data_IF_972425699741
#
_entry.id   IF_972425699741
#
_cell.length_a   1.000
_cell.length_b   1.000
_cell.length_c   1.000
_cell.angle_alpha   90.00
_cell.angle_beta   90.00
_cell.angle_gamma   90.00
#
_symmetry.space_group_name_H-M   'P 1'
#
loop_
_entity.id
_entity.type
_entity.pdbx_description
1 polymer ?
#
# COMPACT_ATOMS: atom_id res chain seq x y z
N UNK A 1 -4.20 -3.15 85.86
CA UNK A 1 -5.56 -1.97 86.10
C UNK A 1 -4.22 -0.67 85.24
N UNK A 2 -4.43 -0.41 84.28
CA UNK A 2 -3.03 0.94 83.99
C UNK A 2 -4.01 1.64 83.33
N UNK A 3 -4.20 2.97 83.63
CA UNK A 3 -5.20 3.81 82.90
C UNK A 3 -4.26 4.67 82.14
N UNK A 4 -4.36 4.67 80.77
CA UNK A 4 -3.98 5.22 79.80
C UNK A 4 -4.90 7.03 80.08
N UNK A 5 -4.08 7.88 80.27
CA UNK A 5 -4.78 9.36 80.28
C UNK A 5 -4.55 10.08 79.01
N UNK A 6 -5.55 10.57 78.29
CA UNK A 6 -4.98 10.94 76.98
C UNK A 6 -4.89 12.82 77.07
N UNK A 7 -4.23 13.35 76.86
CA UNK A 7 -4.00 14.68 76.61
C UNK A 7 -4.30 15.59 75.47
N UNK A 8 -5.12 16.24 75.23
CA UNK A 8 -5.80 17.14 74.35
C UNK A 8 -4.78 18.43 74.29
N UNK A 9 -4.13 18.37 73.13
CA UNK A 9 -3.45 19.87 73.04
C UNK A 9 -4.29 20.44 72.17
N UNK A 10 -5.18 21.45 72.36
CA UNK A 10 -5.48 22.56 71.25
C UNK A 10 -4.52 23.19 70.14
N UNK A 11 -4.63 23.00 69.12
CA UNK A 11 -4.12 23.44 67.80
C UNK A 11 -4.57 24.69 67.30
N UNK A 12 -4.05 25.95 67.36
CA UNK A 12 -5.04 27.00 67.37
C UNK A 12 -5.15 27.28 65.72
N UNK A 13 -6.56 27.20 65.04
CA UNK A 13 -6.82 28.03 63.69
C UNK A 13 -6.42 28.87 63.13
N UNK A 14 -5.78 28.51 62.47
CA UNK A 14 -4.92 29.84 61.46
C UNK A 14 -5.42 29.64 60.35
N UNK A 15 -6.52 30.64 59.57
CA UNK A 15 -7.53 31.20 58.89
C UNK A 15 -6.52 31.38 57.97
N UNK A 16 -6.11 30.40 56.62
CA UNK A 16 -5.31 30.68 55.48
C UNK A 16 -6.43 30.36 54.17
N UNK A 17 -7.45 30.93 54.04
CA UNK A 17 -7.93 30.42 52.64
C UNK A 17 -7.22 30.71 51.76
N UNK A 18 -6.49 30.30 51.08
CA UNK A 18 -6.17 30.58 49.80
C UNK A 18 -7.09 29.99 48.53
N UNK A 19 -8.12 30.32 47.97
CA UNK A 19 -8.44 30.59 47.01
C UNK A 19 -8.20 29.80 45.53
N UNK A 20 -7.64 28.82 45.45
CA UNK A 20 -7.03 28.43 44.01
C UNK A 20 -8.48 28.33 42.94
N UNK A 21 -7.92 29.39 42.69
CA UNK A 21 -8.70 29.78 41.18
C UNK A 21 -8.21 28.75 40.39
N UNK A 22 -8.72 27.36 40.17
CA UNK A 22 -8.60 27.02 39.09
C UNK A 22 -9.51 26.74 37.78
N UNK A 23 -8.41 28.12 36.92
CA UNK A 23 -9.01 28.43 35.98
C UNK A 23 -9.31 27.24 34.59
N UNK A 24 -10.10 26.50 34.45
CA UNK A 24 -11.11 25.76 33.47
C UNK A 24 -10.76 26.51 32.63
N UNK A 25 -10.07 26.60 31.44
CA UNK A 25 -10.27 27.06 30.20
C UNK A 25 -11.25 26.31 29.87
N UNK A 26 -12.68 26.92 29.09
CA UNK A 26 -13.26 26.14 28.81
C UNK A 26 -12.92 26.88 27.23
N UNK A 27 -12.42 25.38 26.76
CA UNK A 27 -12.18 25.83 24.92
C UNK A 27 -13.38 26.16 24.52
N UNK A 28 -13.90 27.84 23.49
CA UNK A 28 -15.35 27.98 23.02
C UNK A 28 -15.56 27.05 22.46
N UNK A 29 -17.11 26.69 22.25
CA UNK A 29 -17.69 25.94 21.58
C UNK A 29 -17.35 26.56 19.82
N UNK A 30 -16.83 27.60 19.78
CA UNK A 30 -16.17 28.03 18.28
C UNK A 30 -14.76 27.59 18.03
N UNK A 31 -13.88 27.15 19.36
CA UNK A 31 -13.08 26.18 18.88
C UNK A 31 -12.85 25.03 18.46
N UNK A 32 -14.13 24.40 18.97
CA UNK A 32 -14.44 22.87 18.85
C UNK A 32 -14.77 22.80 17.79
N UNK A 33 -15.70 23.89 17.39
CA UNK A 33 -16.50 23.91 16.08
C UNK A 33 -15.49 24.04 14.63
N UNK A 34 -14.44 25.00 14.96
CA UNK A 34 -13.70 25.11 14.15
C UNK A 34 -12.42 23.82 13.98
N UNK A 35 -12.21 23.08 14.99
CA UNK A 35 -11.56 21.70 15.00
C UNK A 35 -12.35 20.55 14.37
N UNK A 36 -13.73 20.97 14.08
CA UNK A 36 -14.49 19.99 13.02
C UNK A 36 -14.78 20.01 12.04
N UNK A 37 -14.26 21.38 11.48
CA UNK A 37 -14.63 21.98 10.34
C UNK A 37 -13.65 21.26 9.13
N UNK A 38 -15.06 19.57 8.48
CA UNK A 38 -14.29 19.30 7.15
C UNK A 38 -13.54 20.16 5.96
N UNK A 39 -11.92 19.95 5.97
CA UNK A 39 -11.78 20.92 4.54
C UNK A 39 -12.81 21.43 3.69
N UNK A 40 -13.41 22.68 3.37
CA UNK A 40 -14.28 23.41 2.39
C UNK A 40 -13.58 22.46 1.12
N UNK A 41 -14.15 21.64 0.21
CA UNK A 41 -13.53 20.93 -0.92
C UNK A 41 -14.00 22.43 -2.05
N UNK A 42 -12.73 23.31 -2.41
CA UNK A 42 -13.37 24.45 -3.23
C UNK A 42 -13.93 24.26 -4.37
N UNK A 43 -13.77 23.13 -5.04
CA UNK A 43 -14.17 22.42 -5.76
C UNK A 43 -14.15 20.85 -5.78
N UNK A 44 -15.65 20.48 -6.00
CA UNK A 44 -16.30 19.10 -5.98
C UNK A 44 -15.50 18.11 -7.04
N UNK A 45 -15.14 18.66 -8.37
CA UNK A 45 -14.91 17.88 -9.12
C UNK A 45 -13.11 18.03 -9.40
N UNK A 46 -12.62 18.82 -8.37
CA UNK A 46 -10.96 18.33 -8.25
C UNK A 46 -10.57 17.02 -7.75
N UNK A 47 -9.22 16.86 -8.42
CA UNK A 47 -8.98 15.28 -8.45
C UNK A 47 -8.47 15.38 -7.29
N UNK A 48 -8.46 15.84 -5.55
CA UNK A 48 -8.54 15.76 -4.43
C UNK A 48 -9.43 15.27 -4.00
N UNK A 49 -10.22 15.69 -4.64
CA UNK A 49 -11.94 15.77 -3.93
C UNK A 49 -12.18 14.30 -4.77
N UNK A 50 -12.25 14.12 -5.61
CA UNK A 50 -12.65 12.97 -6.65
C UNK A 50 -11.35 11.49 -5.79
N UNK A 51 -10.50 11.58 -5.10
CA UNK A 51 -9.44 10.55 -4.93
C UNK A 51 -9.71 10.08 -3.22
N UNK A 52 -10.73 11.22 -2.52
CA UNK A 52 -10.99 10.70 -1.18
C UNK A 52 -11.93 9.65 -0.43
N UNK A 53 -12.24 8.96 -1.50
CA UNK A 53 -12.40 7.44 -1.48
C UNK A 53 -11.27 6.46 -1.19
N UNK A 54 -9.86 6.72 -1.97
CA UNK A 54 -8.64 6.34 -2.31
C UNK A 54 -7.84 6.99 -1.07
N UNK A 55 -7.91 7.76 -0.70
CA UNK A 55 -6.83 7.97 0.35
C UNK A 55 -7.13 7.86 1.85
N UNK A 56 -8.15 7.43 2.11
CA UNK A 56 -8.83 6.72 3.23
C UNK A 56 -8.13 5.56 3.51
N UNK A 57 -7.71 4.70 2.45
CA UNK A 57 -7.38 3.83 2.64
C UNK A 57 -5.68 3.23 2.37
N UNK A 58 -5.66 3.63 1.01
CA UNK A 58 -4.23 3.58 0.30
C UNK A 58 -2.84 4.99 1.17
N UNK A 59 -3.44 6.04 2.04
CA UNK A 59 -2.90 7.14 2.37
C UNK A 59 -3.01 8.24 1.36
N UNK A 60 -2.54 8.73 1.75
CA UNK A 60 -2.53 10.69 1.33
C UNK A 60 -2.26 10.79 -0.45
N UNK A 61 -1.44 9.94 -0.43
CA UNK A 61 -0.51 10.14 -1.81
C UNK A 61 -0.18 9.05 -2.21
N UNK A 62 -1.24 7.62 -1.74
CA UNK A 62 -0.90 6.12 -2.04
C UNK A 62 -0.01 5.57 -2.11
N UNK A 63 0.89 6.00 -0.62
CA UNK A 63 1.74 5.20 -0.06
C UNK A 63 1.77 4.05 0.45
N UNK A 64 0.37 3.35 0.99
CA UNK A 64 0.09 2.75 1.45
C UNK A 64 -0.10 2.52 3.15
N UNK A 65 -0.43 1.12 3.35
CA UNK A 65 -0.44 1.09 5.01
C UNK A 65 0.93 0.40 5.43
N UNK A 66 1.12 0.72 6.76
CA UNK A 66 2.66 -0.39 7.28
C UNK A 66 2.37 -1.97 7.22
N UNK A 67 1.48 -1.89 7.18
CA UNK A 67 0.22 -3.44 7.76
C UNK A 67 0.46 -4.07 6.39
N UNK A 68 0.45 -3.49 4.90
CA UNK A 68 0.42 -4.41 4.11
C UNK A 68 -0.80 -4.51 3.32
N UNK A 69 -2.05 -4.59 3.83
CA UNK A 69 -3.35 -4.64 4.15
C UNK A 69 -3.60 -3.81 2.52
N UNK A 70 -3.29 -2.38 2.96
CA UNK A 70 -3.80 -1.51 1.72
C UNK A 70 -2.66 -1.30 0.95
N UNK A 71 -2.23 -1.87 -0.15
CA UNK A 71 -0.99 -1.20 -0.67
C UNK A 71 -0.44 -0.09 -1.14
N UNK A 72 0.35 0.01 -1.82
CA UNK A 72 1.42 1.42 -2.10
C UNK A 72 0.74 1.12 -3.77
N UNK A 73 -0.01 2.48 -3.96
CA UNK A 73 -0.16 2.82 -5.19
C UNK A 73 0.44 4.03 -6.54
N UNK A 74 1.02 4.68 -5.08
CA UNK A 74 1.76 6.02 -5.83
C UNK A 74 3.25 5.06 -6.60
N UNK A 75 3.17 5.96 -7.42
CA UNK A 75 4.70 5.82 -8.68
C UNK A 75 4.99 4.33 -9.53
N UNK A 76 3.22 3.73 -9.92
CA UNK A 76 3.44 2.85 -10.77
C UNK A 76 2.90 3.33 -12.03
N UNK A 77 2.94 2.69 -12.81
CA UNK A 77 2.83 3.13 -14.14
C UNK A 77 0.93 3.47 -14.13
N UNK A 78 0.80 4.42 -15.14
CA UNK A 78 -0.65 4.76 -15.23
C UNK A 78 -1.62 3.96 -15.72
N UNK A 79 -1.08 3.16 -16.89
CA UNK A 79 -1.54 2.25 -17.82
C UNK A 79 -1.85 1.09 -16.45
N UNK A 80 -0.88 1.05 -15.57
CA UNK A 80 -1.16 -0.15 -14.98
C UNK A 80 -2.46 -0.49 -13.76
N UNK A 81 -2.19 1.31 -13.10
CA UNK A 81 -3.01 1.70 -12.42
C UNK A 81 -4.35 1.98 -12.84
N UNK A 82 -4.76 2.02 -14.05
CA UNK A 82 -5.67 2.08 -14.98
C UNK A 82 -6.52 0.73 -15.02
N UNK A 83 -5.64 -0.11 -15.29
CA UNK A 83 -6.11 -1.32 -15.47
C UNK A 83 -6.80 -2.04 -14.11
N UNK A 84 -5.99 -2.11 -13.55
CA UNK A 84 -6.26 -2.64 -12.01
C UNK A 84 -7.95 -2.11 -11.89
N UNK A 85 -7.98 -0.62 -12.01
CA UNK A 85 -9.34 -0.04 -11.66
C UNK A 85 -10.45 -0.63 -12.77
N UNK A 86 -10.08 -0.89 -13.65
CA UNK A 86 -10.82 -1.43 -14.62
C UNK A 86 -10.95 -2.82 -14.07
N UNK A 87 -10.32 -3.79 -14.05
CA UNK A 87 -10.37 -5.07 -13.41
C UNK A 87 -10.90 -4.99 -12.26
N UNK A 88 -11.03 -4.37 -11.35
CA UNK A 88 -11.96 -4.16 -9.85
C UNK A 88 -13.42 -4.02 -10.36
N UNK A 89 -13.75 -3.01 -11.36
CA UNK A 89 -14.94 -2.90 -11.47
C UNK A 89 -15.56 -3.75 -12.49
N UNK A 90 -14.79 -4.47 -13.35
CA UNK A 90 -15.22 -5.65 -14.16
C UNK A 90 -15.51 -6.87 -13.68
N UNK A 91 -14.64 -7.25 -12.16
CA UNK A 91 -14.88 -8.21 -11.32
C UNK A 91 -13.28 -9.17 -11.76
N UNK A 92 -12.85 -9.22 -12.67
CA UNK A 92 -11.99 -9.58 -13.42
C UNK A 92 -10.79 -9.42 -12.01
N UNK A 93 -10.48 -8.67 -11.14
CA UNK A 93 -10.05 -8.68 -10.23
C UNK A 93 -10.94 -8.55 -8.96
N UNK A 94 -10.69 -9.65 -7.94
CA UNK A 94 -11.93 -9.61 -6.74
C UNK A 94 -11.64 -9.14 -5.87
N UNK A 95 -11.75 -7.83 -4.96
CA UNK A 95 -11.95 -7.60 -3.77
C UNK A 95 -12.91 -6.49 -3.56
N UNK A 96 -13.81 -7.13 -2.88
CA UNK A 96 -15.19 -6.48 -2.32
C UNK A 96 -15.35 -5.16 -2.20
N UNK A 97 -14.12 -4.82 -1.29
CA UNK A 97 -14.32 -3.22 -1.14
C UNK A 97 -13.72 -2.14 -2.31
N UNK A 98 -12.87 -2.97 -2.67
CA UNK A 98 -12.14 -1.92 -4.29
C UNK A 98 -13.45 -2.19 -5.39
N UNK A 99 -14.04 -3.22 -5.80
CA UNK A 99 -15.23 -3.63 -6.45
C UNK A 99 -16.41 -2.54 -6.27
N UNK A 100 -16.79 -2.04 -5.19
CA UNK A 100 -17.96 -1.30 -4.72
C UNK A 100 -17.40 -0.20 -4.88
N UNK A 101 -16.05 0.55 -4.50
CA UNK A 101 -15.48 1.71 -4.69
C UNK A 101 -15.69 2.30 -6.16
N UNK A 102 -15.47 1.29 -6.96
CA UNK A 102 -14.83 1.12 -8.62
C UNK A 102 -15.97 1.54 -9.30
N UNK A 103 -17.47 0.40 -8.67
CA UNK A 103 -18.19 -0.41 -9.72
C UNK A 103 -19.27 0.62 -10.55
N UNK A 104 -19.22 2.00 -10.38
CA UNK A 104 -19.60 3.28 -10.61
C UNK A 104 -19.23 4.07 -11.79
N UNK A 105 -18.01 4.08 -11.41
CA UNK A 105 -16.95 4.60 -12.11
C UNK A 105 -16.49 4.79 -13.90
N UNK A 106 -16.74 5.63 -14.43
CA UNK A 106 -16.44 5.82 -16.01
C UNK A 106 -15.12 5.87 -16.01
N UNK A 107 -14.65 5.26 -17.77
CA UNK A 107 -13.41 5.26 -17.74
C UNK A 107 -12.39 6.42 -17.65
N UNK A 108 -13.01 7.50 -17.97
CA UNK A 108 -12.29 9.05 -17.92
C UNK A 108 -11.92 9.16 -16.33
N UNK A 109 -12.99 8.95 -15.52
CA UNK A 109 -12.80 9.32 -14.61
C UNK A 109 -11.60 8.21 -13.46
N UNK A 110 -11.27 7.11 -13.99
CA UNK A 110 -10.57 5.64 -13.88
C UNK A 110 -9.18 6.20 -14.06
N UNK A 111 -9.16 6.91 -15.56
CA UNK A 111 -8.18 7.55 -15.89
C UNK A 111 -7.61 8.44 -15.00
N UNK A 112 -7.99 9.47 -14.94
CA UNK A 112 -7.74 10.84 -14.01
C UNK A 112 -6.87 10.51 -12.49
N UNK A 113 -7.57 9.29 -11.71
CA UNK A 113 -7.22 8.68 -10.35
C UNK A 113 -5.80 8.02 -11.20
N UNK A 114 -5.74 7.53 -12.20
CA UNK A 114 -4.71 6.42 -12.37
C UNK A 114 -3.01 7.16 -12.59
N UNK A 115 -3.39 8.46 -13.13
CA UNK A 115 -2.83 9.21 -13.38
C UNK A 115 -2.09 9.77 -12.59
N UNK A 116 -2.95 10.37 -11.60
CA UNK A 116 -3.03 11.67 -10.62
C UNK A 116 -1.76 10.85 -9.18
N UNK A 117 -2.39 8.97 -8.97
CA UNK A 117 -1.38 8.45 -8.44
C UNK A 117 -0.48 8.26 -9.18
N UNK A 118 0.18 7.95 -9.86
CA UNK A 118 1.04 7.48 -10.70
C UNK A 118 2.43 8.46 -10.53
N UNK A 119 2.17 9.83 -10.98
CA UNK A 119 2.70 10.99 -10.93
C UNK A 119 3.30 11.25 -9.31
N UNK A 120 2.53 10.30 -7.91
CA UNK A 120 2.81 10.78 -6.67
C UNK A 120 4.18 9.90 -5.86
N UNK A 121 4.66 10.78 -5.44
CA UNK A 121 6.92 10.65 -5.23
C UNK A 121 7.04 10.30 -3.47
N UNK A 122 5.71 9.51 -3.04
CA UNK A 122 5.99 9.84 -1.31
C UNK A 122 7.35 9.04 -1.00
N UNK A 123 7.98 9.19 0.10
CA UNK A 123 9.16 7.98 -0.03
C UNK A 123 8.78 6.59 0.06
N UNK A 124 10.06 5.39 -0.50
CA UNK A 124 9.87 4.12 0.14
C UNK A 124 10.41 3.96 1.05
N UNK A 125 9.37 3.56 2.31
CA UNK A 125 10.00 3.19 3.63
C UNK A 125 10.68 1.84 3.44
N UNK A 126 12.15 1.92 4.55
CA UNK A 126 12.96 0.34 4.49
C UNK A 126 11.77 -0.31 4.98
N UNK A 127 11.49 -1.72 4.65
CA UNK A 127 11.27 -2.85 5.41
C UNK A 127 12.33 -2.96 6.44
N UNK A 128 11.69 -3.25 7.62
CA UNK A 128 12.58 -4.02 8.39
C UNK A 128 12.93 -4.96 8.45
N UNK A 129 14.01 -5.36 8.71
CA UNK A 129 15.10 -6.66 8.66
C UNK A 129 14.54 -8.25 9.13
N UNK A 130 13.90 -8.86 8.59
CA UNK A 130 13.45 -9.79 8.57
C UNK A 130 14.29 -11.01 8.75
N UNK A 131 14.68 -11.49 9.81
CA UNK A 131 15.38 -13.26 9.66
C UNK A 131 14.52 -14.17 9.11
N UNK A 132 15.18 -13.81 7.24
CA UNK A 132 14.96 -15.08 6.93
C UNK A 132 15.39 -16.09 6.77
N UNK A 133 15.02 -17.26 6.28
CA UNK A 133 15.44 -18.86 6.24
C UNK A 133 16.70 -18.75 5.40
N UNK A 134 17.77 -19.28 5.39
CA UNK A 134 18.51 -18.71 4.44
C UNK A 134 18.57 -19.73 3.09
N UNK A 135 18.09 -20.30 3.14
CA UNK A 135 17.46 -21.31 1.93
C UNK A 135 15.96 -20.97 1.16
N UNK A 136 15.34 -20.48 1.61
CA UNK A 136 14.06 -19.50 1.49
C UNK A 136 14.90 -17.94 0.37
N UNK A 137 15.99 -17.50 1.09
CA UNK A 137 16.52 -16.50 0.74
C UNK A 137 17.26 -16.64 -0.94
N UNK A 138 18.01 -17.48 -0.61
CA UNK A 138 18.70 -18.25 -1.82
C UNK A 138 17.99 -18.47 -3.14
N UNK A 139 16.52 -19.42 -2.63
CA UNK A 139 15.50 -19.58 -3.60
C UNK A 139 15.16 -18.54 -4.09
N UNK A 140 14.75 -17.93 -3.08
CA UNK A 140 14.15 -15.93 -3.74
C UNK A 140 14.92 -15.40 -4.49
N UNK A 141 16.26 -14.97 -4.48
CA UNK A 141 17.33 -14.39 -4.92
C UNK A 141 17.24 -15.38 -6.24
N UNK A 142 17.45 -16.35 -6.47
CA UNK A 142 17.19 -17.59 -8.36
C UNK A 142 16.06 -17.05 -9.18
N UNK A 143 15.08 -16.79 -8.47
CA UNK A 143 13.24 -16.76 -8.89
C UNK A 143 13.64 -15.16 -9.08
N UNK A 144 14.26 -14.68 -8.74
CA UNK A 144 13.82 -12.98 -8.97
C UNK A 144 14.79 -12.61 -9.83
N UNK A 145 16.21 -13.03 -9.81
CA UNK A 145 17.13 -12.69 -10.47
C UNK A 145 17.67 -13.17 -12.00
N UNK A 146 17.22 -14.35 -11.66
CA UNK A 146 17.65 -15.40 -13.17
C UNK A 146 16.61 -16.18 -13.17
N UNK A 147 15.32 -16.30 -12.56
CA UNK A 147 14.43 -17.46 -12.91
C UNK A 147 14.69 -18.68 -12.97
N UNK A 148 13.36 -19.70 -13.31
CA UNK A 148 13.55 -20.78 -13.29
C UNK A 148 13.30 -21.28 -15.02
N UNK A 149 14.75 -22.06 -15.23
CA UNK A 149 14.43 -22.82 -16.60
C UNK A 149 13.41 -24.00 -16.33
N UNK A 150 14.04 -25.12 -15.86
CA UNK A 150 12.77 -25.91 -15.53
C UNK A 150 10.87 -26.21 -15.16
N UNK A 151 11.09 -25.14 -14.47
CA UNK A 151 9.98 -25.04 -14.33
C UNK A 151 9.04 -23.86 -15.66
N UNK A 152 9.95 -23.30 -16.58
CA UNK A 152 9.83 -21.97 -17.26
C UNK A 152 9.41 -21.17 -16.60
N UNK A 153 9.94 -20.20 -15.20
CA UNK A 153 9.70 -19.08 -14.86
C UNK A 153 10.45 -18.02 -15.19
N UNK A 154 10.86 -17.32 -15.95
CA UNK A 154 11.33 -15.93 -16.47
C UNK A 154 11.85 -15.20 -14.81
N UNK A 155 12.81 -14.63 -15.05
CA UNK A 155 13.38 -13.64 -13.45
C UNK A 155 12.24 -12.35 -13.58
N UNK A 156 11.57 -11.97 -12.51
CA UNK A 156 10.85 -11.69 -12.22
C UNK A 156 11.45 -9.98 -12.52
N UNK A 157 12.81 -9.57 -12.62
CA UNK A 157 13.54 -8.41 -13.21
C UNK A 157 13.50 -8.41 -14.82
N UNK A 158 13.22 -9.16 -15.10
CA UNK A 158 12.96 -9.46 -16.89
C UNK A 158 11.95 -8.63 -17.54
N UNK A 159 10.85 -8.48 -16.40
CA UNK A 159 9.28 -8.12 -17.02
C UNK A 159 9.31 -6.08 -15.80
N UNK A 160 9.86 -6.82 -14.35
CA UNK A 160 9.32 -5.59 -13.59
C UNK A 160 10.77 -4.68 -13.81
N UNK A 161 11.37 -4.65 -14.30
CA UNK A 161 12.86 -3.78 -14.42
C UNK A 161 13.93 -4.52 -13.82
N UNK A 162 15.00 -4.06 -14.14
CA UNK A 162 15.65 -4.31 -13.24
C UNK A 162 16.22 -4.07 -11.87
N UNK A 163 15.89 -2.75 -11.70
CA UNK A 163 15.52 -2.06 -10.18
C UNK A 163 14.42 -2.44 -9.75
N UNK A 164 13.44 -3.52 -10.45
CA UNK A 164 11.76 -3.89 -9.45
C UNK A 164 11.19 -2.25 -9.54
N UNK A 165 11.42 -1.43 -10.13
CA UNK A 165 10.15 -0.23 -10.02
C UNK A 165 9.40 -0.41 -11.25
N UNK A 166 8.79 -1.50 -11.99
CA UNK A 166 8.28 -1.45 -12.95
C UNK A 166 8.64 -0.79 -14.36
N UNK A 167 7.60 -1.22 -15.31
CA UNK A 167 7.88 -0.34 -16.75
C UNK A 167 6.62 -0.09 -17.21
N UNK A 168 6.76 1.50 -17.70
CA UNK A 168 5.92 1.70 -18.60
C UNK A 168 5.29 0.92 -19.46
N UNK A 169 3.95 0.75 -20.31
CA UNK A 169 3.07 1.48 -19.27
C UNK A 169 2.08 0.80 -18.68
N UNK A 170 2.46 -0.64 -18.38
CA UNK A 170 1.49 -1.02 -17.51
C UNK A 170 1.86 -2.80 -16.76
N UNK A 171 3.74 -2.68 -16.68
CA UNK A 171 3.97 -3.59 -15.66
C UNK A 171 4.51 -2.44 -14.36
N UNK A 172 3.92 -3.18 -13.15
CA UNK A 172 3.90 -2.45 -12.01
C UNK A 172 5.27 -2.92 -11.10
N UNK A 173 5.95 -1.48 -10.63
CA UNK A 173 6.65 -2.13 -9.47
C UNK A 173 6.67 -2.85 -8.34
N UNK A 174 7.76 -3.50 -8.08
CA UNK A 174 7.42 -4.21 -7.25
C UNK A 174 8.13 -4.31 -5.38
N UNK A 175 8.85 -3.38 -6.05
CA UNK A 175 9.56 -2.72 -4.22
C UNK A 175 8.53 -1.61 -3.82
N UNK A 176 8.80 -1.74 -2.19
CA UNK A 176 8.58 -1.63 -1.22
C UNK A 176 6.92 -1.87 -0.92
N UNK A 177 6.46 -2.85 -1.63
CA UNK A 177 5.28 -3.73 -1.21
C UNK A 177 5.61 -4.75 -0.26
N UNK A 178 4.57 -4.94 0.55
CA UNK A 178 4.40 -5.77 1.76
C UNK A 178 4.39 -7.41 1.74
N UNK A 179 5.27 -8.27 2.01
CA UNK A 179 5.61 -9.49 2.05
C UNK A 179 4.22 -10.20 1.30
N UNK A 180 3.34 -10.04 2.77
CA UNK A 180 1.67 -10.87 2.77
C UNK A 180 0.88 -10.36 1.57
N UNK A 181 0.90 -9.26 1.29
CA UNK A 181 0.35 -8.61 -0.10
C UNK A 181 1.05 -9.24 -1.30
N UNK A 182 3.08 -9.41 -1.66
CA UNK A 182 2.96 -10.18 -2.40
C UNK A 182 2.39 -11.73 -2.68
N UNK A 183 2.49 -12.18 -1.43
CA UNK A 183 1.73 -13.59 -1.71
C UNK A 183 0.84 -13.31 -1.78
N UNK A 184 -0.22 -13.15 -1.27
CA UNK A 184 -1.65 -13.03 -1.46
C UNK A 184 -1.98 -12.83 -3.02
N UNK A 185 -1.64 -11.54 -3.66
CA UNK A 185 -1.59 -10.88 -5.53
C UNK A 185 -1.30 -12.77 -6.06
N UNK A 186 0.01 -13.52 -5.97
CA UNK A 186 0.36 -14.60 -6.55
C UNK A 186 -0.15 -15.29 -6.65
N UNK A 187 -1.01 -16.00 -5.13
CA UNK A 187 -2.05 -17.06 -4.78
C UNK A 187 -3.42 -16.61 -5.47
N UNK A 188 -3.98 -15.17 -5.40
CA UNK A 188 -5.27 -14.88 -6.18
C UNK A 188 -5.16 -15.01 -7.87
N UNK A 189 -3.75 -14.88 -8.51
CA UNK A 189 -3.70 -15.44 -9.86
C UNK A 189 -3.90 -17.16 -10.28
N UNK A 190 -3.16 -17.47 -9.14
CA UNK A 190 -2.90 -19.15 -9.02
C UNK A 190 -4.58 -19.77 -8.86
N UNK A 191 -4.96 -19.06 -8.12
CA UNK A 191 -6.49 -20.11 -7.96
C UNK A 191 -7.82 -18.76 -8.77
N UNK A 192 -7.21 -18.19 -9.87
CA UNK A 192 -7.96 -17.61 -10.71
C UNK A 192 -8.96 -16.42 -10.09
N UNK A 193 -8.69 -16.22 -8.94
CA UNK A 193 -9.38 -14.53 -8.40
C UNK A 193 -9.18 -13.76 -8.91
N UNK A 194 -7.86 -13.33 -9.71
CA UNK A 194 -7.24 -12.41 -10.21
C UNK A 194 -6.48 -12.50 -11.51
N UNK A 195 -7.16 -11.51 -12.56
CA UNK A 195 -7.18 -11.71 -14.07
C UNK A 195 -6.49 -10.82 -14.89
N UNK A 196 -5.91 -10.73 -15.74
CA UNK A 196 -5.06 -9.20 -16.74
C UNK A 196 -5.62 -9.72 -17.83
N UNK A 197 -5.70 -8.75 -18.69
CA UNK A 197 -5.62 -8.64 -20.04
C UNK A 197 -5.06 -10.35 -20.78
N UNK A 198 -5.81 -10.96 -21.48
CA UNK A 198 -4.86 -12.01 -22.30
C UNK A 198 -4.10 -11.45 -23.17
N UNK A 199 -2.70 -11.99 -23.04
CA UNK A 199 -2.13 -13.31 -22.75
C UNK A 199 -2.01 -12.93 -21.21
N UNK A 200 -2.51 -13.90 -20.22
CA UNK A 200 -2.46 -13.29 -18.51
C UNK A 200 -0.64 -14.15 -18.45
N UNK A 201 0.21 -13.15 -18.60
CA UNK A 201 1.67 -13.41 -17.96
C UNK A 201 1.64 -13.82 -16.68
N UNK A 202 1.22 -13.19 -15.67
CA UNK A 202 1.32 -13.39 -14.57
C UNK A 202 0.17 -14.54 -13.87
N UNK A 203 -0.74 -14.77 -14.51
CA UNK A 203 -1.49 -16.06 -13.78
C UNK A 203 -0.42 -17.76 -14.41
N UNK A 204 0.20 -17.25 -15.77
CA UNK A 204 0.46 -18.27 -16.17
C UNK A 204 2.37 -18.21 -15.45
N UNK A 205 2.67 -17.32 -14.73
CA UNK A 205 4.11 -17.57 -13.63
C UNK A 205 3.89 -18.27 -12.27
N UNK A 206 2.08 -17.40 -12.05
CA UNK A 206 1.97 -17.55 -10.74
C UNK A 206 1.12 -19.04 -10.24
N UNK A 207 0.95 -19.65 -11.27
CA UNK A 207 0.40 -20.82 -11.73
C UNK A 207 1.68 -22.14 -11.35
N UNK A 208 2.92 -21.58 -11.48
CA UNK A 208 4.04 -22.58 -11.88
C UNK A 208 4.82 -22.43 -10.32
N UNK A 209 4.18 -21.36 -9.96
CA UNK A 209 5.29 -20.90 -8.45
C UNK A 209 4.45 -22.12 -7.43
N UNK A 210 5.30 -22.86 -6.89
CA UNK A 210 4.85 -23.48 -5.01
C UNK A 210 4.82 -22.15 -4.34
N UNK A 211 4.23 -22.65 -3.30
CA UNK A 211 3.71 -21.89 -2.08
C UNK A 211 4.96 -21.38 -1.38
N UNK A 212 6.29 -22.47 -1.17
CA UNK A 212 7.16 -21.97 -1.12
C UNK A 212 8.14 -20.78 -1.66
N UNK A 213 8.07 -20.99 -3.24
CA UNK A 213 8.38 -19.93 -4.25
C UNK A 213 7.84 -18.35 -3.86
N UNK A 214 6.78 -18.53 -3.79
CA UNK A 214 5.95 -17.23 -3.22
C UNK A 214 6.12 -16.52 -2.05
N UNK A 215 6.77 -17.44 -1.23
CA UNK A 215 7.04 -17.12 0.37
C UNK A 215 8.49 -16.16 0.04
N UNK A 216 9.43 -17.26 -0.67
CA UNK A 216 10.73 -16.72 -0.98
C UNK A 216 10.61 -15.50 -2.03
N UNK A 217 9.81 -15.28 -2.83
CA UNK A 217 9.90 -14.00 -3.72
C UNK A 217 9.98 -12.91 -3.07
N UNK A 218 8.74 -13.13 -1.88
CA UNK A 218 7.89 -12.00 -0.94
C UNK A 218 9.07 -11.98 -0.23
N UNK A 219 9.92 -12.91 0.82
CA UNK A 219 10.94 -12.48 1.73
C UNK A 219 12.44 -11.87 1.00
N UNK A 220 12.45 -12.11 -0.21
CA UNK A 220 13.34 -11.37 -1.44
C UNK A 220 13.01 -10.10 -1.38
N UNK A 221 12.23 -9.81 -1.93
CA UNK A 221 11.34 -7.92 -2.28
C UNK A 221 11.45 -7.44 -1.03
N UNK A 222 10.98 -8.07 0.00
CA UNK A 222 10.71 -7.02 1.04
C UNK A 222 12.37 -6.61 1.55
N UNK A 223 13.40 -7.00 1.35
CA UNK A 223 14.70 -6.82 1.52
C UNK A 223 15.56 -5.95 0.64
N UNK A 224 15.08 -5.83 -0.82
CA UNK A 224 15.45 -5.01 -1.96
C UNK A 224 15.54 -3.65 -1.09
N UNK A 225 16.69 -3.09 -0.93
CA UNK A 225 16.57 -1.49 -0.34
C UNK A 225 16.45 -0.14 -1.20
N UNK A 226 15.81 0.52 -1.21
CA UNK A 226 14.52 1.05 -1.94
C UNK A 226 15.61 2.07 -3.11
N UNK A 227 15.45 2.08 -4.30
CA UNK A 227 16.24 2.36 -5.36
C UNK A 227 16.17 4.41 -5.16
N UNK A 228 16.90 4.94 -5.72
CA UNK A 228 16.77 6.35 -5.33
C UNK A 228 16.21 6.87 -6.45
N UNK A 229 15.88 6.53 -7.42
CA UNK A 229 14.63 6.82 -8.24
C UNK A 229 13.86 5.56 -8.77
N UNK A 230 12.84 5.78 -8.10
CA UNK A 230 11.31 4.59 -7.90
C UNK A 230 10.79 4.92 -9.39
N UNK A 231 11.32 5.57 -10.20
CA UNK A 231 10.69 5.87 -11.31
C UNK A 231 10.30 4.66 -12.41
N UNK A 232 9.37 4.41 -12.99
CA UNK A 232 8.92 3.15 -13.71
C UNK A 232 9.86 3.31 -15.31
N UNK A 233 10.72 1.97 -15.60
CA UNK A 233 11.54 2.41 -16.81
C UNK A 233 10.48 2.35 -18.18
N UNK A 234 11.27 2.65 -19.48
CA UNK A 234 10.34 2.68 -20.36
C UNK A 234 10.53 0.96 -21.06
N UNK A 235 9.26 0.55 -21.77
CA UNK A 235 9.12 -0.21 -22.05
C UNK A 235 10.42 -0.63 -23.39
N UNK A 236 10.34 0.31 -24.73
CA UNK A 236 11.13 0.22 -25.84
C UNK A 236 12.27 -0.36 -25.01
N UNK A 237 13.13 0.06 -24.07
CA UNK A 237 14.44 -0.68 -23.16
C UNK A 237 14.60 -1.85 -22.91
N UNK A 238 12.94 -2.78 -22.87
CA UNK A 238 13.31 -4.12 -22.19
C UNK A 238 12.53 -4.51 -23.35
N UNK A 239 12.91 -6.16 -23.63
CA UNK A 239 12.14 -7.20 -24.36
C UNK A 239 11.91 -8.25 -23.21
N UNK A 240 10.56 -7.88 -23.54
CA UNK A 240 9.43 -9.37 -21.96
C UNK A 240 9.85 -10.39 -22.37
N UNK A 241 10.08 -11.58 -21.98
CA UNK A 241 10.37 -13.05 -22.12
C UNK A 241 9.05 -13.22 -22.70
N UNK A 242 7.59 -13.27 -22.16
CA UNK A 242 6.91 -13.70 -22.57
C UNK A 242 5.59 -12.30 -23.23
N UNK A 243 4.81 -12.74 -23.60
CA UNK A 243 3.64 -12.13 -24.38
C UNK A 243 2.59 -11.86 -22.94
N UNK A 244 2.41 -10.40 -22.99
CA UNK A 244 1.78 -9.84 -21.77
C UNK A 244 0.67 -8.95 -21.92
N UNK A 245 -0.90 -9.70 -22.08
CA UNK A 245 -1.89 -8.28 -22.27
C UNK A 245 -1.91 -7.57 -21.49
N UNK A 246 -1.41 -7.88 -20.20
CA UNK A 246 -1.79 -6.65 -19.05
C UNK A 246 -0.45 -5.82 -18.89
N UNK A 247 0.40 -6.06 -20.26
CA UNK A 247 1.19 -4.42 -20.66
C UNK A 247 0.82 -3.15 -21.58
N UNK A 248 -0.64 -3.96 -21.83
CA UNK A 248 -1.02 -2.70 -22.98
C UNK A 248 -2.21 -1.89 -21.97
N UNK A 249 -2.06 -0.42 -22.43
CA UNK A 249 -3.34 0.12 -21.65
C UNK A 249 -4.85 -0.62 -22.18
N UNK A 250 -5.58 -0.78 -21.56
CA UNK A 250 -7.05 -0.95 -22.05
C UNK A 250 -7.61 0.18 -22.67
N UNK A 251 -8.21 0.26 -23.50
CA UNK A 251 -9.15 1.06 -24.45
C UNK A 251 -9.90 1.88 -23.68
#
# INVERSE_FOLDING_TARGET
>A
MTRLRFSWTRIAAGSGCAALVSTLAFASLDELARSEALPAFGDLDSIEARTQGCVTCHGRRGEGTKSGYFPRIAGKPAGYLYNQLVAFRDGTRRYAPMNYLVGYMPDPYLREIAEHFAMQRPPLEPQPPEQVDPVLSARGTVLVTAGDAQTGIPACTACHGARLTGMEPGTPGLVGLEPTYIVAQLTRWKVGERHAAEPDCMQRIATRLSDTDMKAVAAWLSRVAPPTDPTPVSSNLVRMPLACGGQAVRP
#
